data_IF_147315746295
#
_entry.id   IF_147315746295
#
_cell.length_a   1.000
_cell.length_b   1.000
_cell.length_c   1.000
_cell.angle_alpha   90.00
_cell.angle_beta   90.00
_cell.angle_gamma   90.00
#
_symmetry.space_group_name_H-M   'P 1'
#
loop_
_entity.id
_entity.type
_entity.pdbx_description
1 polymer ?
#
# COMPACT_ATOMS: atom_id res chain seq x y z
N UNK A 1 -50.43 47.36 58.11
CA UNK A 1 -48.84 47.82 58.50
C UNK A 1 -48.01 46.51 57.48
N UNK A 2 -47.74 47.18 55.81
CA UNK A 2 -47.29 46.25 55.21
C UNK A 2 -45.69 46.98 54.78
N UNK A 3 -44.84 45.72 55.21
CA UNK A 3 -42.91 46.17 54.89
C UNK A 3 -43.11 45.09 53.55
N UNK A 4 -42.83 46.18 52.83
CA UNK A 4 -42.11 45.67 51.47
C UNK A 4 -40.96 45.17 51.72
N UNK A 5 -40.32 44.18 50.92
CA UNK A 5 -39.31 43.65 51.11
C UNK A 5 -38.64 43.96 49.45
N UNK A 6 -38.16 44.93 49.18
CA UNK A 6 -37.27 44.78 48.06
C UNK A 6 -36.03 43.75 47.61
N UNK A 7 -36.21 43.02 46.69
CA UNK A 7 -35.31 42.20 46.41
C UNK A 7 -34.11 42.66 45.66
N UNK A 8 -33.23 43.58 45.59
CA UNK A 8 -32.15 43.41 44.65
C UNK A 8 -31.83 42.38 44.06
N UNK A 9 -32.01 42.82 42.65
CA UNK A 9 -31.11 41.13 41.55
C UNK A 9 -30.07 41.66 41.19
N UNK A 10 -28.83 41.18 41.68
CA UNK A 10 -27.42 41.30 41.08
C UNK A 10 -27.41 40.23 39.86
N UNK A 11 -26.90 41.33 38.75
CA UNK A 11 -27.25 40.55 37.66
C UNK A 11 -25.25 40.73 37.47
N UNK A 12 -25.12 38.88 37.80
CA UNK A 12 -23.36 38.61 37.52
C UNK A 12 -23.10 38.64 36.25
N UNK A 13 -22.62 39.96 35.54
CA UNK A 13 -22.38 39.38 33.77
C UNK A 13 -20.94 38.79 34.19
N UNK A 14 -21.19 37.11 33.93
CA UNK A 14 -20.04 35.99 33.54
C UNK A 14 -19.52 36.85 32.43
N UNK A 15 -18.22 37.80 32.36
CA UNK A 15 -17.80 37.71 31.07
C UNK A 15 -16.96 36.38 30.92
N UNK A 16 -17.91 35.46 29.92
CA UNK A 16 -17.14 33.98 29.20
C UNK A 16 -16.00 34.72 28.19
N UNK A 17 -15.00 34.78 28.73
CA UNK A 17 -13.54 34.73 28.10
C UNK A 17 -13.74 33.21 27.33
N UNK A 18 -14.18 33.71 26.07
CA UNK A 18 -13.66 32.65 24.71
C UNK A 18 -12.40 32.60 24.37
N UNK A 19 -11.69 31.60 24.71
CA UNK A 19 -10.81 31.23 24.67
C UNK A 19 -9.98 31.36 23.12
N UNK A 20 -9.62 32.03 22.17
CA UNK A 20 -9.73 31.83 20.76
C UNK A 20 -8.15 30.80 20.85
N UNK A 21 -8.71 29.73 20.58
CA UNK A 21 -7.74 29.36 20.13
C UNK A 21 -7.24 29.69 19.19
N UNK A 22 -5.60 30.18 19.06
CA UNK A 22 -4.85 30.56 17.77
C UNK A 22 -5.10 29.27 16.89
N UNK A 23 -5.56 29.30 15.78
CA UNK A 23 -5.33 28.53 15.22
C UNK A 23 -4.26 28.68 14.65
N UNK A 24 -2.81 27.45 14.88
CA UNK A 24 -1.70 27.74 14.63
C UNK A 24 -1.82 27.69 12.96
N UNK A 25 -1.14 28.51 12.64
CA UNK A 25 -1.15 29.24 11.14
C UNK A 25 -0.11 28.17 10.35
N UNK A 26 -0.77 26.73 9.47
CA UNK A 26 0.09 25.81 9.43
C UNK A 26 1.17 26.53 8.21
N UNK A 27 2.52 25.98 8.59
CA UNK A 27 3.73 26.60 7.72
C UNK A 27 3.00 27.07 6.05
N UNK A 28 3.63 27.82 5.38
CA UNK A 28 3.57 27.83 3.77
C UNK A 28 3.92 26.71 2.80
N UNK A 29 5.16 26.19 3.27
CA UNK A 29 5.22 25.07 2.83
C UNK A 29 4.89 24.27 2.94
N UNK A 30 4.09 23.67 3.99
CA UNK A 30 3.22 22.76 4.46
C UNK A 30 2.01 22.88 3.23
N UNK A 31 1.42 23.99 2.96
CA UNK A 31 -0.10 24.52 2.21
C UNK A 31 0.39 23.99 0.76
N UNK A 32 1.65 24.95 0.15
CA UNK A 32 2.18 24.46 -1.08
C UNK A 32 1.98 23.08 -1.15
N UNK A 33 2.88 22.31 -0.48
CA UNK A 33 3.06 20.54 -1.22
C UNK A 33 1.68 20.22 -1.04
N UNK A 34 0.52 20.62 0.29
CA UNK A 34 -0.81 19.77 0.41
C UNK A 34 -2.01 20.13 -1.08
N UNK A 35 -1.45 21.78 -1.63
CA UNK A 35 -1.96 21.69 -3.17
C UNK A 35 -1.80 21.04 -4.16
N UNK A 36 0.15 21.18 -4.00
CA UNK A 36 0.04 20.13 -5.51
C UNK A 36 -0.16 18.79 -5.05
N UNK A 37 -0.09 17.78 -4.17
CA UNK A 37 -0.85 16.89 -4.06
C UNK A 37 -1.56 16.69 -3.79
N UNK A 38 -2.95 17.46 -3.82
CA UNK A 38 -4.29 17.48 -4.46
C UNK A 38 -4.66 17.94 -5.87
N UNK A 39 -3.75 18.91 -6.25
CA UNK A 39 -4.01 18.99 -7.87
C UNK A 39 -3.90 18.04 -9.11
N UNK A 40 -2.51 17.16 -8.23
CA UNK A 40 -2.15 15.64 -8.65
C UNK A 40 -2.84 14.33 -8.37
N UNK A 41 -3.80 14.61 -7.45
CA UNK A 41 -4.58 13.02 -6.96
C UNK A 41 -6.08 13.13 -7.88
N UNK A 42 -6.36 14.28 -8.43
CA UNK A 42 -7.61 14.14 -8.83
C UNK A 42 -8.70 13.49 -8.83
N UNK A 43 -9.54 12.14 -8.92
CA UNK A 43 -10.07 11.73 -8.88
C UNK A 43 -9.63 10.34 -8.54
N UNK A 44 -8.46 9.88 -8.98
CA UNK A 44 -7.97 8.41 -9.12
C UNK A 44 -7.23 8.30 -7.89
N UNK A 45 -6.90 9.64 -7.24
CA UNK A 45 -5.95 8.84 -6.03
C UNK A 45 -6.77 9.66 -4.62
N UNK A 46 -7.57 10.22 -4.66
CA UNK A 46 -8.10 10.57 -3.45
C UNK A 46 -7.85 9.42 -1.97
N UNK A 47 -8.19 8.50 -2.30
CA UNK A 47 -7.21 7.35 -1.38
C UNK A 47 -5.70 7.43 -0.74
N UNK A 48 -4.76 7.51 -1.94
CA UNK A 48 -3.36 8.10 -0.94
C UNK A 48 -3.53 9.46 -0.75
N UNK A 49 -3.93 10.08 -0.78
CA UNK A 49 -4.40 11.68 -0.63
C UNK A 49 -4.83 11.80 0.82
N UNK A 50 -6.00 10.73 0.70
CA UNK A 50 -6.43 11.04 2.03
C UNK A 50 -5.73 10.75 3.32
N UNK A 51 -5.23 9.72 2.56
CA UNK A 51 -3.79 8.22 3.70
C UNK A 51 -3.06 9.17 4.04
N UNK A 52 -2.18 9.72 3.17
CA UNK A 52 -1.09 10.78 3.79
C UNK A 52 -0.75 11.84 4.11
N UNK A 53 -2.02 12.51 3.37
CA UNK A 53 -1.79 14.20 3.20
C UNK A 53 -2.83 14.70 4.52
N UNK A 54 -4.10 14.26 4.16
CA UNK A 54 -5.39 14.35 5.23
C UNK A 54 -5.80 14.22 6.40
N UNK A 55 -5.62 12.91 6.45
CA UNK A 55 -5.72 12.61 7.85
C UNK A 55 -4.60 11.93 8.31
N UNK A 56 -4.05 13.41 9.64
CA UNK A 56 -2.79 13.07 10.12
C UNK A 56 -2.72 11.61 11.10
N UNK A 57 -1.58 11.37 10.87
CA UNK A 57 -1.32 9.36 11.17
C UNK A 57 -1.66 9.88 13.24
N UNK A 58 -2.12 10.87 13.21
CA UNK A 58 -2.64 10.84 14.78
C UNK A 58 -4.07 10.48 15.43
N UNK A 59 -4.55 9.32 14.46
CA UNK A 59 -5.97 8.40 14.49
C UNK A 59 -5.16 7.34 14.87
N UNK A 60 -6.08 6.50 15.57
CA UNK A 60 -5.84 5.13 15.70
C UNK A 60 -5.29 4.11 14.08
N UNK A 61 -4.06 3.61 13.80
CA UNK A 61 -4.08 3.23 12.42
C UNK A 61 -5.18 2.55 11.62
N UNK A 62 -5.68 3.00 10.66
CA UNK A 62 -6.65 2.64 10.28
C UNK A 62 -6.06 0.84 9.70
N UNK A 63 -6.91 -0.06 10.39
CA UNK A 63 -6.84 -1.40 10.09
C UNK A 63 -5.36 -1.51 10.20
N UNK A 64 -4.77 -1.49 11.43
CA UNK A 64 -3.91 -2.45 12.39
C UNK A 64 -4.81 -3.84 12.62
N UNK A 65 -5.00 -4.55 11.46
CA UNK A 65 -5.63 -6.17 12.20
C UNK A 65 -4.43 -7.24 12.12
N UNK A 66 -3.75 -6.77 12.78
CA UNK A 66 -2.35 -8.08 13.23
C UNK A 66 -3.36 -9.06 13.76
N UNK A 67 -4.34 -8.71 14.83
CA UNK A 67 -5.08 -9.76 15.04
C UNK A 67 -6.01 -10.27 14.02
N UNK A 68 -6.33 -11.57 13.98
CA UNK A 68 -7.75 -11.92 13.19
C UNK A 68 -9.11 -11.17 13.42
N UNK A 69 -9.51 -9.92 12.83
CA UNK A 69 -10.86 -9.49 13.21
C UNK A 69 -12.16 -10.51 12.56
N UNK A 70 -12.07 -11.76 12.09
CA UNK A 70 -13.16 -12.49 11.48
C UNK A 70 -13.46 -12.43 10.28
N UNK A 71 -13.58 -13.00 9.62
CA UNK A 71 -12.73 -13.44 8.11
C UNK A 71 -14.30 -12.77 7.27
N UNK A 72 -15.59 -12.33 7.60
CA UNK A 72 -16.34 -11.13 7.44
C UNK A 72 -16.13 -9.41 7.38
N UNK A 73 -15.26 -9.53 8.22
CA UNK A 73 -14.41 -7.97 8.14
C UNK A 73 -13.63 -7.33 6.83
N UNK A 74 -12.77 -8.53 7.01
CA UNK A 74 -11.58 -8.62 6.11
C UNK A 74 -12.11 -9.38 4.73
N UNK A 75 -12.83 -10.08 3.94
CA UNK A 75 -12.89 -11.09 3.01
C UNK A 75 -13.04 -10.25 1.88
N UNK A 76 -12.15 -10.42 1.04
CA UNK A 76 -12.48 -9.73 -0.32
C UNK A 76 -12.32 -10.99 -1.23
N UNK A 77 -13.30 -11.13 -2.92
CA UNK A 77 -13.29 -12.24 -3.58
C UNK A 77 -12.14 -11.92 -4.19
N UNK A 78 -11.27 -13.37 -4.44
CA UNK A 78 -10.37 -13.25 -5.54
C UNK A 78 -10.89 -13.08 -6.53
N UNK A 79 -10.13 -11.96 -7.74
CA UNK A 79 -10.43 -12.02 -9.14
C UNK A 79 -9.67 -11.99 -9.96
N UNK A 80 -10.04 -12.26 -11.23
CA UNK A 80 -8.90 -12.14 -12.47
C UNK A 80 -8.92 -10.57 -12.75
N UNK A 81 -7.58 -9.76 -12.75
CA UNK A 81 -7.64 -8.55 -13.16
C UNK A 81 -6.90 -7.75 -14.66
N UNK A 82 -6.29 -8.80 -15.06
CA UNK A 82 -5.26 -8.59 -16.36
C UNK A 82 -5.77 -10.10 -16.79
N UNK A 83 -5.36 -10.87 -17.76
CA UNK A 83 -5.21 -11.94 -18.35
C UNK A 83 -4.19 -13.23 -17.72
N UNK A 84 -3.09 -12.67 -17.03
CA UNK A 84 -2.45 -12.94 -16.31
C UNK A 84 -2.27 -12.70 -14.79
N UNK A 85 -3.05 -11.35 -14.38
CA UNK A 85 -2.69 -11.42 -12.85
C UNK A 85 -3.86 -11.52 -11.89
N UNK A 86 -3.84 -12.00 -10.81
CA UNK A 86 -4.88 -11.83 -10.32
C UNK A 86 -4.79 -11.45 -8.71
N UNK A 87 -5.76 -10.83 -8.24
CA UNK A 87 -5.91 -10.04 -6.65
C UNK A 87 -6.67 -11.17 -5.70
N UNK A 88 -5.67 -11.72 -4.93
CA UNK A 88 -5.66 -12.52 -3.93
C UNK A 88 -5.77 -12.15 -2.41
N UNK A 89 -5.96 -10.71 -2.23
CA UNK A 89 -5.83 -9.64 -0.87
C UNK A 89 -7.19 -9.73 -0.21
N UNK A 90 -7.36 -8.85 0.80
CA UNK A 90 -8.38 -8.59 1.55
C UNK A 90 -9.03 -7.39 1.01
N UNK A 91 -9.70 -6.86 1.62
CA UNK A 91 -10.55 -5.15 1.65
C UNK A 91 -9.05 -4.58 1.90
N UNK A 92 -8.02 -4.67 2.61
CA UNK A 92 -7.59 -3.47 3.15
C UNK A 92 -5.99 -3.93 2.32
N UNK A 93 -5.26 -5.08 2.79
CA UNK A 93 -4.08 -5.40 2.04
C UNK A 93 -4.18 -6.44 0.77
N UNK A 94 -2.63 -6.13 0.27
CA UNK A 94 -3.29 -6.90 -1.27
C UNK A 94 -1.85 -8.67 -1.61
N UNK A 95 -2.68 -9.43 -2.23
CA UNK A 95 -1.85 -9.80 -2.35
C UNK A 95 -1.72 -10.52 -3.80
N UNK A 96 -0.68 -10.68 -5.08
CA UNK A 96 -1.30 -10.62 -6.04
C UNK A 96 -0.54 -11.86 -7.02
N UNK A 97 -1.06 -12.28 -7.72
CA UNK A 97 -0.77 -13.74 -8.27
C UNK A 97 -0.23 -13.19 -9.92
N UNK A 98 0.84 -13.23 -10.53
CA UNK A 98 1.17 -13.10 -11.62
C UNK A 98 1.78 -14.74 -12.32
N UNK A 99 0.74 -15.25 -13.33
CA UNK A 99 0.86 -16.07 -13.81
C UNK A 99 1.86 -16.09 -14.81
N UNK A 100 2.24 -17.25 -15.43
CA UNK A 100 3.83 -17.10 -16.51
C UNK A 100 3.28 -18.88 -17.04
N UNK A 101 3.79 -18.92 -18.36
CA UNK A 101 4.21 -19.94 -18.56
C UNK A 101 4.58 -21.37 -18.03
N UNK A 102 5.46 -21.01 -16.69
CA UNK A 102 6.02 -21.88 -15.69
C UNK A 102 5.86 -21.97 -14.71
N UNK A 103 4.56 -20.98 -14.25
CA UNK A 103 3.99 -21.14 -12.75
C UNK A 103 3.82 -20.19 -12.80
N UNK A 104 4.14 -19.85 -11.11
CA UNK A 104 3.46 -18.45 -10.95
C UNK A 104 4.22 -17.69 -9.79
N UNK A 105 4.39 -16.38 -10.02
CA UNK A 105 5.04 -15.39 -9.15
C UNK A 105 3.77 -14.75 -8.22
N UNK A 106 3.80 -15.11 -6.61
CA UNK A 106 3.23 -14.47 -5.44
C UNK A 106 3.56 -13.06 -5.12
N UNK A 107 3.26 -12.06 -5.20
CA UNK A 107 3.33 -10.73 -4.44
C UNK A 107 2.59 -10.69 -3.11
N UNK A 108 3.31 -10.26 -1.96
CA UNK A 108 2.83 -10.53 -0.40
C UNK A 108 2.36 -11.90 -0.20
N UNK A 109 2.24 -11.78 1.01
CA UNK A 109 1.10 -13.07 1.91
C UNK A 109 0.80 -13.08 2.35
N UNK A 110 0.27 -11.93 2.80
CA UNK A 110 -0.71 -11.29 3.85
C UNK A 110 -0.18 -11.47 5.17
N UNK A 111 -1.21 -11.13 6.57
CA UNK A 111 -1.19 -11.64 7.53
C UNK A 111 -1.16 -13.56 7.62
N UNK A 112 -0.97 -14.04 8.62
CA UNK A 112 -1.16 -15.71 8.65
C UNK A 112 -2.26 -15.90 8.28
N UNK A 113 -3.24 -15.43 9.16
CA UNK A 113 -4.50 -16.18 9.49
C UNK A 113 -5.40 -15.85 7.95
N UNK A 114 -5.27 -15.05 7.22
CA UNK A 114 -4.88 -14.91 5.64
C UNK A 114 -4.84 -15.67 5.08
N UNK A 115 -3.61 -16.08 5.10
CA UNK A 115 -2.63 -16.90 3.90
C UNK A 115 -3.44 -17.80 3.29
N UNK A 116 -4.19 -18.76 4.25
CA UNK A 116 -4.80 -20.40 3.65
C UNK A 116 -6.28 -19.69 2.78
N UNK A 117 -6.78 -19.25 3.76
CA UNK A 117 -8.52 -18.97 3.16
C UNK A 117 -8.55 -17.47 1.91
N UNK A 118 -7.72 -16.92 1.93
CA UNK A 118 -7.56 -16.08 0.96
C UNK A 118 -6.55 -15.76 -0.14
N UNK A 119 -5.33 -16.70 -0.18
CA UNK A 119 -4.62 -16.90 -1.12
C UNK A 119 -4.37 -18.20 -1.41
N UNK A 120 -4.08 -18.84 -1.24
CA UNK A 120 -4.07 -20.95 -1.18
C UNK A 120 -5.39 -21.14 -1.97
N UNK A 121 -6.91 -20.78 -0.93
CA UNK A 121 -8.13 -21.14 -1.18
C UNK A 121 -8.64 -20.14 -2.48
N UNK A 122 -8.04 -19.05 -2.49
CA UNK A 122 -8.41 -17.62 -3.74
C UNK A 122 -7.67 -18.26 -5.02
N UNK A 123 -6.31 -19.01 -5.11
CA UNK A 123 -5.39 -19.56 -6.31
C UNK A 123 -6.85 -20.91 -6.57
N UNK A 124 -6.97 -21.82 -5.87
CA UNK A 124 -8.29 -22.79 -6.53
C UNK A 124 -9.54 -22.13 -6.93
N UNK A 125 -10.21 -21.15 -6.40
CA UNK A 125 -11.52 -20.78 -6.77
C UNK A 125 -10.91 -20.21 -8.01
N UNK A 126 -9.77 -19.32 -8.02
CA UNK A 126 -9.38 -19.01 -9.87
C UNK A 126 -8.42 -20.34 -11.14
N UNK A 127 -8.65 -21.18 -10.10
CA UNK A 127 -8.79 -22.73 -11.09
C UNK A 127 -7.16 -22.62 -11.35
N UNK A 128 -6.08 -21.87 -10.32
CA UNK A 128 -4.80 -22.44 -10.66
C UNK A 128 -4.46 -22.89 -9.47
N UNK A 129 -3.55 -23.87 -9.74
CA UNK A 129 -2.85 -24.90 -8.38
C UNK A 129 -1.70 -23.91 -7.99
N UNK A 130 -2.07 -24.51 -6.39
CA UNK A 130 -1.03 -23.24 -5.47
C UNK A 130 0.06 -23.85 -5.64
N UNK A 131 0.19 -25.12 -5.94
CA UNK A 131 2.00 -25.86 -6.15
C UNK A 131 2.39 -25.51 -7.19
N UNK A 132 2.00 -24.57 -7.97
CA UNK A 132 2.83 -23.87 -9.00
C UNK A 132 3.08 -22.72 -8.55
N UNK A 133 3.22 -22.03 -7.40
CA UNK A 133 4.05 -20.83 -6.90
C UNK A 133 5.08 -20.91 -7.10
N UNK A 134 6.22 -20.41 -7.63
CA UNK A 134 7.67 -20.59 -7.64
C UNK A 134 8.38 -19.58 -7.08
N UNK A 135 7.63 -18.52 -7.31
CA UNK A 135 8.55 -17.31 -6.47
C UNK A 135 7.23 -16.71 -5.15
N UNK A 136 7.68 -16.09 -4.41
CA UNK A 136 6.85 -15.39 -3.17
C UNK A 136 8.10 -13.96 -3.04
N UNK A 137 7.63 -12.81 -3.58
CA UNK A 137 8.28 -11.86 -3.42
C UNK A 137 7.43 -10.62 -2.67
N UNK A 138 8.33 -10.78 -1.41
CA UNK A 138 7.79 -9.65 -0.20
C UNK A 138 8.26 -8.75 -0.07
N UNK A 139 7.25 -7.83 -0.59
CA UNK A 139 7.91 -6.27 -0.94
C UNK A 139 8.37 -5.42 -0.07
N UNK A 140 8.04 -5.72 1.48
CA UNK A 140 8.61 -5.48 1.85
C UNK A 140 8.39 -6.15 3.70
N UNK A 141 8.99 -6.11 4.74
CA UNK A 141 8.93 -6.89 5.67
C UNK A 141 7.79 -6.88 6.86
N UNK A 142 6.74 -5.91 6.74
CA UNK A 142 5.63 -6.11 8.01
C UNK A 142 4.74 -7.54 7.52
N UNK A 143 4.41 -7.10 9.00
CA UNK A 143 2.95 -8.96 9.07
C UNK A 143 2.40 -8.94 8.04
N UNK A 144 1.67 -8.26 7.66
CA UNK A 144 0.46 -7.65 6.66
C UNK A 144 0.96 -8.05 4.78
N UNK A 145 2.61 -8.45 5.01
CA UNK A 145 2.84 -8.47 3.29
C UNK A 145 4.04 -10.04 3.85
N UNK A 146 4.70 -10.30 5.16
CA UNK A 146 5.32 -11.20 5.11
C UNK A 146 4.43 -12.70 5.44
N UNK A 147 3.99 -12.48 6.43
CA UNK A 147 3.54 -13.68 7.75
C UNK A 147 3.45 -15.23 6.73
N UNK A 148 2.84 -15.15 5.54
CA UNK A 148 2.95 -15.84 4.39
C UNK A 148 3.82 -16.38 3.73
N UNK A 149 5.00 -15.97 3.88
CA UNK A 149 6.19 -16.18 3.50
C UNK A 149 6.51 -17.51 3.65
N UNK A 150 6.57 -18.45 4.92
CA UNK A 150 7.10 -19.55 5.10
C UNK A 150 6.02 -20.33 4.56
N UNK A 151 4.86 -20.46 5.12
CA UNK A 151 3.84 -21.45 4.14
C UNK A 151 4.11 -21.97 2.57
N UNK A 152 4.09 -20.83 2.27
CA UNK A 152 4.53 -21.04 0.63
C UNK A 152 6.19 -21.82 0.37
N UNK A 153 6.80 -21.19 0.85
CA UNK A 153 8.29 -22.18 0.81
C UNK A 153 8.42 -23.68 1.22
N UNK A 154 7.94 -23.39 2.71
CA UNK A 154 7.83 -25.25 3.19
C UNK A 154 6.78 -26.26 2.68
N UNK A 155 5.50 -25.80 2.10
CA UNK A 155 4.78 -26.58 1.82
C UNK A 155 4.58 -26.68 0.32
N UNK A 156 4.74 -26.21 -0.49
CA UNK A 156 5.40 -26.10 -1.94
C UNK A 156 6.89 -25.64 -2.82
N UNK A 157 7.21 -25.21 -1.83
CA UNK A 157 9.02 -25.06 -2.31
C UNK A 157 9.28 -23.70 -2.92
N UNK A 158 8.17 -22.81 -2.71
CA UNK A 158 8.60 -21.40 -3.45
C UNK A 158 9.36 -20.86 -3.04
N UNK A 159 10.69 -20.24 -4.06
CA UNK A 159 11.82 -19.53 -3.52
C UNK A 159 11.46 -17.77 -3.24
N UNK A 160 11.54 -17.42 -1.45
CA UNK A 160 11.15 -16.70 -1.17
C UNK A 160 12.04 -15.18 -1.13
N UNK A 161 11.76 -13.78 -1.47
CA UNK A 161 12.64 -12.58 -2.06
C UNK A 161 12.16 -11.29 -0.94
N UNK A 162 13.10 -10.81 -0.26
CA UNK A 162 12.88 -9.81 0.33
C UNK A 162 14.27 -9.02 0.02
N UNK A 163 14.37 -7.55 0.76
CA UNK A 163 15.35 -6.49 0.54
C UNK A 163 16.16 -7.03 1.75
N UNK A 164 17.46 -6.87 1.57
CA UNK A 164 18.57 -7.35 2.77
C UNK A 164 18.42 -7.10 4.18
N UNK A 165 17.39 -5.72 4.67
CA UNK A 165 17.66 -4.73 5.69
C UNK A 165 16.30 -5.89 5.95
N UNK A 166 15.48 -6.26 5.48
CA UNK A 166 13.90 -6.86 5.79
C UNK A 166 14.35 -8.47 6.14
N UNK A 167 15.16 -9.27 5.36
CA UNK A 167 15.67 -9.98 5.78
C UNK A 167 16.21 -10.01 7.25
N UNK A 168 17.49 -8.83 7.05
CA UNK A 168 17.95 -8.63 8.83
C UNK A 168 16.63 -8.38 9.93
N UNK A 169 15.45 -7.82 9.49
CA UNK A 169 14.39 -7.61 10.43
C UNK A 169 13.80 -8.71 11.17
N UNK A 170 13.67 -9.77 9.91
CA UNK A 170 12.41 -11.13 10.16
C UNK A 170 13.39 -12.14 10.53
N UNK A 171 14.73 -12.44 10.64
CA UNK A 171 15.61 -12.81 11.23
C UNK A 171 15.71 -13.16 12.68
N UNK A 172 15.85 -11.55 13.08
CA UNK A 172 15.81 -10.92 14.50
C UNK A 172 14.67 -10.47 14.78
N UNK A 173 13.59 -11.25 14.32
CA UNK A 173 11.92 -10.05 15.04
C UNK A 173 12.32 -9.63 16.40
N UNK A 174 11.66 -8.31 16.40
CA UNK A 174 11.41 -8.00 17.28
C UNK A 174 9.76 -8.19 18.20
N UNK A 175 8.85 -8.49 16.58
CA UNK A 175 7.70 -9.44 17.47
C UNK A 175 8.27 -10.57 17.14
N UNK A 176 6.79 -12.05 17.37
CA UNK A 176 6.77 -13.26 16.75
C UNK A 176 6.14 -13.03 15.65
N UNK A 177 6.44 -14.81 14.66
CA UNK A 177 6.02 -14.48 13.51
C UNK A 177 4.89 -15.30 12.98
N UNK A 178 3.51 -15.24 13.35
CA UNK A 178 3.00 -16.84 13.77
C UNK A 178 2.93 -17.50 12.49
N UNK A 179 3.47 -17.77 11.44
CA UNK A 179 3.67 -18.27 10.42
C UNK A 179 4.54 -18.68 10.35
N UNK A 180 5.39 -18.24 11.44
CA UNK A 180 6.96 -18.73 11.14
C UNK A 180 8.53 -18.09 10.45
N UNK A 181 9.58 -17.81 10.60
CA UNK A 181 10.29 -16.96 9.99
C UNK A 181 10.60 -17.98 8.41
N UNK A 182 10.67 -17.35 7.78
CA UNK A 182 10.68 -18.27 6.30
C UNK A 182 12.45 -18.53 6.02
N UNK A 183 13.47 -19.90 5.84
CA UNK A 183 14.47 -19.94 5.30
C UNK A 183 15.03 -18.70 4.37
N UNK A 184 16.10 -18.16 4.97
CA UNK A 184 16.68 -17.11 3.96
C UNK A 184 17.08 -17.56 2.26
N UNK A 185 16.71 -16.56 1.60
CA UNK A 185 16.67 -17.46 0.27
C UNK A 185 17.68 -16.21 -0.55
N UNK A 186 16.11 -15.39 -1.49
CA UNK A 186 16.61 -14.40 -2.51
C UNK A 186 16.76 -13.34 -1.63
N UNK A 187 18.04 -12.57 -2.37
CA UNK A 187 18.02 -10.86 -1.64
C UNK A 187 17.60 -10.02 -3.15
N UNK A 188 16.82 -9.16 -2.48
CA UNK A 188 16.22 -7.87 -3.89
C UNK A 188 16.84 -7.23 -3.72
N UNK A 189 17.80 -7.19 -5.24
CA UNK A 189 18.97 -6.02 -5.71
C UNK A 189 18.34 -5.21 -6.90
N UNK A 190 18.82 -3.69 -6.53
CA UNK A 190 18.49 -2.85 -7.20
C UNK A 190 18.57 -2.32 -8.26
N UNK A 191 17.56 -2.35 -9.66
CA UNK A 191 17.98 -2.93 -10.73
C UNK A 191 17.87 -4.31 -11.53
N UNK A 192 17.64 -5.32 -10.36
CA UNK A 192 17.11 -6.74 -10.30
C UNK A 192 16.11 -7.19 -11.18
N UNK A 193 15.81 -8.32 -11.50
CA UNK A 193 15.08 -9.10 -12.16
C UNK A 193 15.13 -10.66 -12.35
N UNK A 194 13.36 -10.75 -11.67
CA UNK A 194 13.10 -12.71 -11.52
C UNK A 194 12.33 -12.84 -12.79
N UNK A 195 12.70 -13.72 -13.37
CA UNK A 195 12.18 -14.08 -14.95
C UNK A 195 11.81 -15.29 -14.38
N UNK A 196 10.41 -16.25 -14.83
CA UNK A 196 9.78 -17.29 -14.58
C UNK A 196 9.22 -17.17 -16.44
N UNK A 197 9.38 -18.74 -16.59
CA UNK A 197 8.53 -18.78 -18.15
C UNK A 197 8.56 -17.26 -19.02
N UNK A 198 7.57 -16.73 -19.52
CA UNK A 198 7.26 -15.84 -20.61
C UNK A 198 6.98 -14.52 -19.21
N UNK A 199 7.26 -14.25 -18.41
CA UNK A 199 7.39 -13.19 -17.47
C UNK A 199 8.90 -12.76 -17.35
N UNK A 200 8.90 -11.46 -16.82
CA UNK A 200 9.95 -10.81 -16.23
C UNK A 200 9.41 -10.12 -15.64
N UNK A 201 10.25 -9.34 -14.27
CA UNK A 201 9.58 -8.98 -13.30
C UNK A 201 10.92 -7.98 -12.62
N UNK A 202 10.90 -6.54 -12.94
CA UNK A 202 12.07 -5.75 -12.47
C UNK A 202 11.99 -5.54 -11.26
N UNK A 203 13.02 -5.15 -10.23
CA UNK A 203 13.14 -4.76 -9.11
C UNK A 203 13.51 -3.52 -8.69
N UNK A 204 13.15 -2.57 -7.93
CA UNK A 204 13.49 -1.19 -7.99
C UNK A 204 13.59 -0.81 -6.37
N UNK A 205 14.63 -0.77 -5.48
CA UNK A 205 14.96 -0.80 -4.22
C UNK A 205 14.32 0.52 -4.08
N UNK A 206 13.31 0.88 -3.04
CA UNK A 206 12.84 1.83 -1.99
C UNK A 206 12.37 2.09 -0.59
N UNK A 207 13.43 1.96 -0.26
CA UNK A 207 13.79 1.96 1.15
C UNK A 207 13.23 3.42 1.97
N UNK A 208 12.68 3.47 3.05
CA UNK A 208 12.12 3.97 4.25
C UNK A 208 11.05 4.03 4.86
N UNK A 209 10.25 3.31 3.78
CA UNK A 209 9.03 2.34 4.70
C UNK A 209 9.39 1.49 5.70
N UNK A 210 10.72 0.44 4.95
CA UNK A 210 11.30 -0.18 6.16
C UNK A 210 12.88 -0.16 4.85
N UNK A 211 14.00 -0.90 5.42
CA UNK A 211 14.80 -0.85 5.28
C UNK A 211 15.18 -1.66 3.55
N UNK A 212 14.33 -2.90 3.69
CA UNK A 212 14.54 -3.48 2.32
C UNK A 212 13.05 -3.13 1.42
N UNK A 213 12.55 -2.50 1.57
CA UNK A 213 11.51 -1.75 0.48
C UNK A 213 11.58 -2.03 -0.50
N UNK A 214 10.91 -2.61 -1.94
CA UNK A 214 11.37 -2.17 -2.93
C UNK A 214 9.57 -2.79 -3.97
N UNK A 215 9.93 -1.48 -5.02
CA UNK A 215 8.76 -1.76 -6.12
C UNK A 215 9.13 -2.79 -6.80
N UNK A 216 7.81 -3.22 -7.91
CA UNK A 216 8.00 -3.87 -9.29
C UNK A 216 7.93 -2.91 -10.28
N UNK A 217 8.32 -3.49 -11.25
CA UNK A 217 7.85 -3.47 -13.11
C UNK A 217 7.69 -4.56 -13.75
N UNK A 218 6.41 -5.05 -14.24
CA UNK A 218 6.52 -6.10 -14.91
C UNK A 218 5.27 -5.77 -15.70
N UNK A 219 4.89 -6.62 -17.02
CA UNK A 219 3.86 -6.66 -18.07
C UNK A 219 3.22 -7.78 -18.01
N UNK A 220 1.46 -7.18 -17.81
CA UNK A 220 0.74 -7.74 -17.82
C UNK A 220 0.05 -7.53 -19.25
N UNK A 221 -1.01 -8.36 -19.18
CA UNK A 221 -1.78 -8.48 -20.31
C UNK A 221 -3.47 -7.82 -20.33
N UNK A 222 -3.86 -7.16 -21.17
CA UNK A 222 -5.12 -6.88 -21.05
C UNK A 222 -6.06 -7.28 -22.13
N UNK A 223 -7.35 -8.01 -21.99
CA UNK A 223 -7.57 -8.68 -23.67
C UNK A 223 -6.50 -8.80 -24.39
N UNK A 224 -5.27 -9.74 -24.32
CA UNK A 224 -4.70 -9.81 -25.05
C UNK A 224 -3.13 -8.39 -25.22
N UNK A 225 -3.52 -7.34 -25.01
CA UNK A 225 -2.71 -6.36 -25.24
C UNK A 225 -1.33 -6.05 -24.01
N UNK A 226 -0.48 -5.98 -24.29
CA UNK A 226 0.81 -5.71 -23.40
C UNK A 226 0.10 -4.30 -22.70
N UNK A 227 0.42 -4.07 -21.04
CA UNK A 227 -0.17 -3.20 -20.42
C UNK A 227 1.39 -3.60 -19.22
N UNK A 228 2.50 -2.29 -19.19
CA UNK A 228 3.21 -2.07 -18.25
C UNK A 228 2.67 -1.24 -17.14
N UNK A 229 3.13 -2.19 -15.76
CA UNK A 229 2.62 -2.43 -14.55
C UNK A 229 3.85 -2.03 -13.92
N UNK A 230 3.22 -0.70 -13.16
CA UNK A 230 4.16 -0.50 -11.91
C UNK A 230 3.34 -1.02 -10.42
N UNK A 231 4.05 -1.97 -9.62
CA UNK A 231 3.79 -2.18 -8.29
C UNK A 231 4.67 -1.38 -7.63
N UNK A 232 3.43 -0.66 -6.27
CA UNK A 232 4.04 0.71 -5.35
C UNK A 232 3.73 -0.04 -4.07
N UNK A 233 5.43 -0.49 -3.68
CA UNK A 233 4.97 -0.79 -2.11
C UNK A 233 5.67 0.24 -0.90
N UNK A 234 5.38 0.01 0.45
CA UNK A 234 5.80 0.41 1.24
C UNK A 234 5.36 1.93 1.23
N UNK A 235 3.89 2.02 1.25
CA UNK A 235 3.26 3.45 0.71
C UNK A 235 2.80 4.07 2.01
N UNK A 236 2.58 3.64 3.45
CA UNK A 236 2.38 4.31 4.28
C UNK A 236 3.41 4.83 4.88
N UNK A 237 3.66 6.41 4.90
CA UNK A 237 4.17 7.16 6.19
C UNK A 237 4.66 6.80 7.57
N UNK A 238 5.82 6.29 7.39
CA UNK A 238 6.00 6.98 9.19
C UNK A 238 6.52 8.03 9.65
N UNK A 239 5.78 8.73 10.64
CA UNK A 239 6.39 10.03 11.16
C UNK A 239 7.33 10.07 12.05
N UNK A 240 8.58 9.55 11.46
CA UNK A 240 10.07 9.72 12.10
C UNK A 240 10.83 10.78 11.81
N UNK A 241 11.61 11.38 12.14
CA UNK A 241 12.66 12.77 11.44
C UNK A 241 13.07 11.96 10.54
N UNK A 242 14.22 10.58 10.46
CA UNK A 242 14.76 9.83 9.57
C UNK A 242 13.69 9.27 8.27
N UNK A 243 12.50 9.13 8.19
CA UNK A 243 12.61 8.77 7.91
C UNK A 243 11.50 9.59 6.00
N UNK A 244 11.40 10.83 6.01
CA UNK A 244 11.19 11.46 4.92
C UNK A 244 12.11 11.78 3.84
N UNK A 245 13.09 12.14 4.09
CA UNK A 245 14.15 12.18 2.82
C UNK A 245 14.39 10.89 2.06
N UNK A 246 14.68 9.72 2.74
CA UNK A 246 14.79 8.49 1.99
C UNK A 246 13.30 7.71 1.17
N UNK A 247 12.70 8.40 1.98
CA UNK A 247 10.96 8.06 1.23
C UNK A 247 10.85 8.77 0.28
N UNK A 248 11.21 10.41 -0.22
CA UNK A 248 11.10 11.50 -0.54
C UNK A 248 11.57 10.56 -1.92
N UNK A 249 13.09 10.11 -1.62
CA UNK A 249 13.95 10.03 -3.09
C UNK A 249 13.42 8.80 -3.37
N UNK A 250 12.78 7.76 -2.43
CA UNK A 250 12.63 6.23 -3.17
C UNK A 250 11.35 6.44 -3.91
N UNK A 251 10.39 7.89 -4.03
CA UNK A 251 9.22 7.81 -4.24
C UNK A 251 9.77 8.40 -5.78
N UNK A 252 10.72 9.75 -5.88
CA UNK A 252 10.70 10.04 -6.88
C UNK A 252 11.57 9.28 -8.02
N UNK A 253 12.68 8.02 -7.21
CA UNK A 253 13.56 7.04 -7.91
C UNK A 253 12.22 6.17 -9.30
N UNK A 254 11.68 6.12 -8.10
CA UNK A 254 10.29 4.78 -8.48
C UNK A 254 9.17 5.12 -9.47
N UNK A 255 9.06 7.01 -9.17
CA UNK A 255 8.60 7.63 -10.55
C UNK A 255 9.33 7.84 -11.61
N UNK A 256 10.53 7.76 -11.70
CA UNK A 256 11.71 7.59 -12.63
C UNK A 256 11.91 6.72 -13.92
N UNK A 257 11.79 5.37 -13.00
CA UNK A 257 11.45 3.90 -13.15
C UNK A 257 10.49 3.53 -14.26
N UNK A 258 9.13 4.18 -13.51
CA UNK A 258 7.87 4.03 -14.54
C UNK A 258 7.93 4.34 -15.77
N UNK A 259 8.28 5.96 -15.86
CA UNK A 259 7.99 6.54 -16.80
C UNK A 259 8.95 6.19 -17.46
N UNK A 260 10.26 5.48 -17.22
CA UNK A 260 11.13 4.97 -18.15
C UNK A 260 10.36 3.58 -19.10
N UNK A 261 10.16 2.97 -18.00
CA UNK A 261 9.12 1.97 -18.35
C UNK A 261 8.08 1.90 -19.04
N UNK A 262 7.62 3.25 -19.09
CA UNK A 262 6.41 3.34 -20.19
C UNK A 262 4.96 2.25 -19.37
N UNK A 263 4.85 2.53 -17.70
CA UNK A 263 4.00 2.25 -16.89
C UNK A 263 2.92 3.08 -17.62
N UNK A 264 1.71 2.11 -17.61
CA UNK A 264 0.39 2.72 -17.78
C UNK A 264 -0.38 2.29 -16.77
N UNK A 265 -0.22 1.09 -15.43
CA UNK A 265 -0.89 0.96 -14.81
C UNK A 265 -0.65 0.83 -13.56
N UNK A 266 -1.00 0.49 -12.38
CA UNK A 266 -0.20 0.90 -11.34
C UNK A 266 -1.41 -0.26 -10.11
N UNK A 267 -0.36 -0.90 -9.54
CA UNK A 267 -0.85 -1.75 -8.23
C UNK A 267 -0.55 -1.86 -7.37
N UNK A 268 -1.34 -1.23 -6.06
CA UNK A 268 0.02 -0.69 -4.78
C UNK A 268 -0.46 -2.11 -3.92
N UNK A 269 0.04 -2.16 -2.48
CA UNK A 269 0.23 -3.21 -1.61
C UNK A 269 -0.99 -2.88 -0.63
N UNK A 270 -1.93 -2.00 -0.48
CA UNK A 270 -2.57 -1.55 0.35
C UNK A 270 -3.76 -1.04 -0.93
N UNK A 271 -5.02 -1.76 -0.36
CA UNK A 271 -5.99 -1.14 -1.53
C UNK A 271 -6.41 0.27 -1.13
N UNK A 272 -6.16 0.76 -0.17
CA UNK A 272 -6.59 1.80 0.66
C UNK A 272 -5.71 3.17 -0.01
N UNK A 273 -4.81 2.81 -0.87
CA UNK A 273 -4.27 3.81 -1.78
C UNK A 273 -4.60 3.45 -3.37
N UNK A 274 -4.91 2.61 -3.99
CA UNK A 274 -5.15 2.35 -5.17
C UNK A 274 -6.07 2.29 -5.67
N UNK A 275 -7.26 1.80 -4.81
CA UNK A 275 -8.91 1.73 -4.77
C UNK A 275 -8.79 0.30 -5.14
N UNK A 276 -7.44 -0.79 -5.04
CA UNK A 276 -7.17 -2.20 -5.28
C UNK A 276 -8.45 -3.04 -5.58
N UNK A 277 -9.09 -3.03 -4.22
CA UNK A 277 -10.24 -4.41 -3.67
C UNK A 277 -11.44 -3.61 -4.63
N UNK A 278 -11.91 -2.51 -4.81
CA UNK A 278 -13.11 -1.57 -5.79
C UNK A 278 -12.24 -2.03 -6.93
N UNK A 279 -11.13 -1.39 -7.87
CA UNK A 279 -10.87 -1.51 -8.92
C UNK A 279 -10.89 -3.19 -9.36
N UNK A 280 -10.13 -4.28 -8.53
CA UNK A 280 -10.35 -5.58 -8.94
C UNK A 280 -11.92 -6.47 -9.18
N UNK A 281 -13.03 -5.71 -8.57
CA UNK A 281 -14.52 -5.70 -8.78
C UNK A 281 -15.08 -5.38 -10.10
N UNK A 282 -14.44 -4.26 -10.09
CA UNK A 282 -14.55 -3.35 -11.91
C UNK A 282 -14.12 -3.98 -12.55
N UNK A 283 -12.75 -4.84 -12.57
CA UNK A 283 -12.20 -5.48 -13.27
C UNK A 283 -12.76 -6.61 -14.13
N UNK A 284 -12.79 -7.00 -13.08
CA UNK A 284 -14.05 -8.38 -13.14
C UNK A 284 -15.07 -8.49 -14.23
N UNK A 285 -16.24 -7.59 -13.55
CA UNK A 285 -17.20 -7.05 -14.06
C UNK A 285 -17.40 -5.95 -15.37
N UNK A 286 -16.18 -5.13 -16.11
CA UNK A 286 -16.51 -4.38 -16.91
C UNK A 286 -17.00 -4.63 -18.01
N UNK A 287 -18.20 -4.56 -19.11
CA UNK A 287 -18.18 -4.79 -20.53
C UNK A 287 -16.84 -4.83 -21.25
N UNK A 288 -17.38 -5.31 -22.51
CA UNK A 288 -16.30 -5.11 -23.60
C UNK A 288 -16.41 -3.70 -24.27
N UNK A 289 -15.15 -3.49 -24.12
CA UNK A 289 -14.99 -2.03 -24.28
C UNK A 289 -14.34 -1.16 -23.54
N UNK A 290 -14.89 -1.48 -22.58
CA UNK A 290 -14.53 -0.39 -20.95
C UNK A 290 -12.96 -0.64 -20.89
N UNK A 291 -12.44 0.24 -20.66
CA UNK A 291 -10.91 0.33 -20.18
C UNK A 291 -10.65 -0.61 -19.00
N UNK A 292 -9.66 -1.14 -18.43
CA UNK A 292 -9.49 -1.78 -17.33
C UNK A 292 -9.36 -0.46 -16.12
N UNK A 293 -9.70 -0.55 -15.04
CA UNK A 293 -9.68 0.62 -13.72
C UNK A 293 -8.33 0.44 -13.85
N UNK A 294 -7.68 -0.40 -13.55
CA UNK A 294 -6.05 -0.04 -13.23
C UNK A 294 -5.00 0.08 -14.35
N UNK A 295 -5.68 0.39 -15.43
CA UNK A 295 -4.74 1.24 -16.45
C UNK A 295 -5.25 2.66 -16.41
N UNK A 296 -4.28 3.67 -15.63
CA UNK A 296 -4.70 4.56 -15.39
C UNK A 296 -3.96 6.16 -16.47
N UNK A 297 -2.97 5.20 -17.61
CA UNK A 297 -2.00 6.21 -18.23
C UNK A 297 -0.97 6.49 -17.65
N UNK A 298 -0.17 6.94 -17.95
CA UNK A 298 1.48 7.20 -17.97
C UNK A 298 1.03 8.45 -17.24
N UNK A 299 0.23 9.58 -17.31
CA UNK A 299 -0.08 10.95 -16.61
C UNK A 299 -0.60 10.06 -15.13
N UNK A 300 -1.40 9.36 -15.50
CA UNK A 300 -2.55 8.60 -13.74
C UNK A 300 -0.91 8.33 -12.86
N UNK A 301 -0.15 7.37 -13.37
CA UNK A 301 1.19 6.79 -12.21
C UNK A 301 2.11 7.89 -12.68
N UNK A 302 2.27 9.09 -13.06
CA UNK A 302 3.23 10.25 -12.27
C UNK A 302 2.64 10.58 -11.32
N UNK A 303 1.05 10.67 -11.71
CA UNK A 303 0.32 11.66 -10.55
C UNK A 303 0.00 10.79 -8.82
N UNK A 304 0.68 9.69 -9.15
CA UNK A 304 0.65 8.61 -8.06
C UNK A 304 1.65 9.11 -7.42
N UNK A 305 2.82 9.01 -7.47
CA UNK A 305 3.95 9.55 -7.23
C UNK A 305 3.93 10.99 -6.75
N UNK A 306 3.44 11.74 -7.06
CA UNK A 306 3.41 13.15 -7.01
C UNK A 306 2.77 13.30 -5.87
N UNK A 307 1.68 12.71 -5.43
CA UNK A 307 0.80 12.80 -4.68
C UNK A 307 1.80 12.12 -3.24
N UNK A 308 2.20 10.91 -3.49
CA UNK A 308 3.02 10.28 -2.33
C UNK A 308 4.52 11.67 -2.04
N UNK A 309 4.63 11.65 -3.00
CA UNK A 309 6.18 12.81 -2.94
C UNK A 309 5.82 14.01 -1.59
N UNK A 310 4.80 14.67 -2.48
CA UNK A 310 4.07 16.10 -1.88
C UNK A 310 3.48 15.78 -0.85
N UNK A 311 2.71 14.43 -0.06
CA UNK A 311 2.16 14.45 1.04
C UNK A 311 3.54 14.49 2.26
N UNK A 312 4.77 13.52 1.62
CA UNK A 312 5.60 13.57 2.01
C UNK A 312 6.30 14.85 2.74
N UNK A 313 6.75 15.69 1.89
CA UNK A 313 7.80 16.71 1.90
C UNK A 313 6.16 17.88 2.62
N UNK A 314 5.08 17.65 2.56
CA UNK A 314 4.05 18.34 3.71
C UNK A 314 4.17 17.82 4.85
N UNK A 315 4.44 16.76 5.02
CA UNK A 315 4.46 16.38 6.69
C UNK A 315 5.90 16.46 7.71
N UNK A 316 6.91 16.09 6.12
CA UNK A 316 8.56 16.96 6.37
C UNK A 316 8.09 18.02 7.10
N UNK A 317 7.80 19.21 6.17
CA UNK A 317 7.80 20.83 6.99
C UNK A 317 7.33 20.73 8.07
N UNK A 318 6.59 20.08 8.53
CA UNK A 318 5.84 20.02 10.08
C UNK A 318 6.57 19.87 11.51
N UNK A 319 7.85 18.68 10.60
CA UNK A 319 8.75 18.01 11.91
C UNK A 319 9.28 19.82 12.45
N UNK A 320 10.02 19.73 13.81
CA UNK A 320 10.85 20.06 13.79
C UNK A 320 12.23 20.43 13.07
N UNK A 321 12.19 21.96 13.26
CA UNK A 321 13.84 22.10 11.77
C UNK A 321 15.15 21.76 13.67
#
# INVERSE_FOLDING_TARGET
>A
MFMRLLYGVVCCCLLAEVATLAQTQLPADYLAHLKAAKDAARFDWTGVLARNCIVPAVGPAIGNYSTDPGRDVYYAEPQQVFDNVYFLGTKFHTAWALTTSAGIILIDTLYNYAVVPEIEDGLKRMRLNPADVKYVLITHGHSDHDEGATYFQQKYGARVMLGAGDWESIENPRRPMPGGTPKHDLVAEDGGKITLGDATVGITLTPGHTPGSYGLIFQAKDRGAPVTVVYASGTAMLQTPGFFPEFIASQKKMAAVAAKAGATALLSNHTAFDGGWTKARMAAWRPKGEPNPFVVGADGVANYFTVMTECAMAAQSLLPK
#
